data_IF_738321290901
#
_entry.id   IF_738321290901
#
_cell.length_a   1.000
_cell.length_b   1.000
_cell.length_c   1.000
_cell.angle_alpha   90.00
_cell.angle_beta   90.00
_cell.angle_gamma   90.00
#
_symmetry.space_group_name_H-M   'P 1'
#
loop_
_entity.id
_entity.type
_entity.pdbx_description
1 polymer ?
#
# COMPACT_ATOMS: atom_id res chain seq x y z
N UNK A 1 -13.14 -23.59 0.37
CA UNK A 1 -13.37 -22.80 -0.70
C UNK A 1 -14.37 -22.73 -1.72
N UNK A 2 -15.44 -22.22 -2.09
CA UNK A 2 -16.28 -22.51 -3.07
C UNK A 2 -15.89 -22.81 -4.43
N UNK A 3 -16.56 -23.12 -5.62
CA UNK A 3 -16.04 -23.42 -6.70
C UNK A 3 -16.40 -21.91 -7.34
N UNK A 4 -15.39 -21.84 -8.55
CA UNK A 4 -15.85 -20.40 -9.36
C UNK A 4 -15.13 -20.98 -10.19
N UNK A 5 -15.33 -20.40 -11.59
CA UNK A 5 -14.74 -20.51 -12.91
C UNK A 5 -13.11 -19.69 -12.66
N UNK A 6 -12.41 -20.37 -13.72
CA UNK A 6 -11.02 -20.06 -14.05
C UNK A 6 -10.32 -19.34 -15.47
N UNK A 7 -10.07 -18.50 -15.52
CA UNK A 7 -9.97 -18.10 -17.10
C UNK A 7 -8.53 -17.35 -16.47
N UNK A 8 -7.65 -18.12 -18.18
CA UNK A 8 -5.80 -17.74 -18.40
C UNK A 8 -6.63 -17.01 -19.32
N UNK A 9 -6.14 -15.57 -19.07
CA UNK A 9 -6.09 -14.34 -20.04
C UNK A 9 -4.76 -14.29 -21.30
N UNK A 10 -4.63 -14.06 -21.78
CA UNK A 10 -2.89 -13.40 -22.75
C UNK A 10 -2.99 -12.34 -22.51
N UNK A 11 -4.35 -10.84 -22.56
CA UNK A 11 -3.92 -9.90 -23.25
C UNK A 11 -4.54 -8.70 -22.11
N UNK A 12 -4.56 -7.53 -22.06
CA UNK A 12 -5.62 -6.76 -21.33
C UNK A 12 -6.83 -6.49 -21.26
N UNK A 13 -7.07 -6.93 -22.97
CA UNK A 13 -8.28 -6.30 -23.80
C UNK A 13 -9.19 -7.87 -22.84
N UNK A 14 -8.59 -8.82 -23.45
CA UNK A 14 -9.36 -10.43 -22.73
C UNK A 14 -9.69 -9.79 -20.92
N UNK A 15 -8.77 -9.84 -20.17
CA UNK A 15 -8.75 -9.43 -19.00
C UNK A 15 -10.22 -8.54 -18.69
N UNK A 16 -10.55 -6.98 -19.52
CA UNK A 16 -11.33 -6.35 -19.17
C UNK A 16 -12.45 -6.97 -19.55
N UNK A 17 -12.50 -7.60 -20.81
CA UNK A 17 -13.93 -8.10 -21.58
C UNK A 17 -14.71 -8.95 -20.29
N UNK A 18 -13.28 -9.94 -19.75
CA UNK A 18 -14.10 -10.92 -19.13
C UNK A 18 -14.60 -10.01 -17.42
N UNK A 19 -13.91 -9.35 -17.02
CA UNK A 19 -14.19 -8.87 -15.61
C UNK A 19 -15.60 -7.91 -16.56
N UNK A 20 -15.91 -7.20 -17.29
CA UNK A 20 -17.52 -6.59 -17.23
C UNK A 20 -18.19 -7.23 -17.36
N UNK A 21 -17.94 -8.97 -18.03
CA UNK A 21 -19.11 -9.83 -18.69
C UNK A 21 -19.43 -10.30 -17.18
N UNK A 22 -18.50 -10.46 -15.81
CA UNK A 22 -18.89 -10.99 -14.36
C UNK A 22 -19.63 -9.83 -13.72
N UNK A 23 -19.52 -8.45 -14.37
CA UNK A 23 -20.03 -6.89 -13.29
C UNK A 23 -19.62 -7.34 -11.93
N UNK A 24 -18.57 -7.14 -11.45
CA UNK A 24 -18.01 -7.46 -10.41
C UNK A 24 -18.00 -8.95 -9.84
N UNK A 25 -18.78 -9.84 -10.05
CA UNK A 25 -18.54 -11.46 -9.32
C UNK A 25 -17.35 -11.83 -10.38
N UNK A 26 -16.79 -11.03 -10.08
CA UNK A 26 -15.02 -11.63 -10.71
C UNK A 26 -13.74 -11.18 -10.06
N UNK A 27 -12.76 -11.65 -9.99
CA UNK A 27 -11.72 -11.24 -9.13
C UNK A 27 -10.31 -11.35 -9.97
N UNK A 28 -9.44 -10.78 -9.92
CA UNK A 28 -8.03 -10.88 -10.84
C UNK A 28 -7.29 -11.46 -9.92
N UNK A 29 -6.27 -12.41 -10.51
CA UNK A 29 -5.68 -13.00 -9.96
C UNK A 29 -4.28 -12.98 -10.58
N UNK A 30 -3.23 -12.53 -9.85
CA UNK A 30 -1.77 -12.80 -9.54
C UNK A 30 -0.92 -13.44 -9.03
N UNK A 31 -0.35 -12.85 -8.36
CA UNK A 31 0.28 -14.17 -7.43
C UNK A 31 -0.75 -14.76 -6.72
N UNK A 32 -1.82 -14.20 -6.06
CA UNK A 32 -2.79 -14.88 -5.40
C UNK A 32 -2.63 -15.27 -3.54
N UNK A 33 -1.24 -14.48 -3.25
CA UNK A 33 -0.92 -14.56 -1.78
C UNK A 33 -1.95 -13.69 -0.93
N UNK A 34 -2.84 -12.71 -1.52
CA UNK A 34 -3.77 -12.50 -0.58
C UNK A 34 -5.07 -12.98 -0.81
N UNK A 35 -5.69 -12.79 -2.32
CA UNK A 35 -6.78 -13.84 -2.56
C UNK A 35 -7.01 -14.92 -2.22
N UNK A 36 -6.25 -15.77 -2.31
CA UNK A 36 -6.64 -16.83 -2.07
C UNK A 36 -6.62 -17.37 -0.45
N UNK A 37 -6.46 -16.26 0.63
CA UNK A 37 -6.51 -16.17 1.63
C UNK A 37 -7.76 -16.26 1.79
N UNK A 38 -8.48 -14.56 1.21
CA UNK A 38 -9.86 -14.61 0.92
C UNK A 38 -10.82 -15.33 0.97
N UNK A 39 -10.24 -16.19 -0.34
CA UNK A 39 -11.58 -17.27 -0.64
C UNK A 39 -11.69 -18.32 0.02
N UNK A 40 -10.35 -18.54 1.07
CA UNK A 40 -10.34 -19.85 1.31
C UNK A 40 -11.05 -19.74 2.97
N UNK A 41 -11.14 -18.14 3.39
CA UNK A 41 -12.06 -17.69 4.60
C UNK A 41 -13.39 -17.42 4.50
N UNK A 42 -13.69 -17.19 3.05
CA UNK A 42 -14.92 -16.98 2.75
C UNK A 42 -15.68 -15.82 3.09
N UNK A 43 -14.86 -14.43 3.34
CA UNK A 43 -15.03 -13.29 4.02
C UNK A 43 -15.98 -12.21 3.34
N UNK A 44 -15.53 -12.36 2.11
CA UNK A 44 -16.45 -11.91 0.92
C UNK A 44 -18.08 -11.60 1.36
N UNK A 45 -18.77 -10.58 1.02
CA UNK A 45 -20.23 -10.65 1.36
C UNK A 45 -20.52 -11.61 -0.24
N UNK A 46 -20.30 -11.41 -1.45
CA UNK A 46 -20.47 -11.83 -2.67
C UNK A 46 -19.27 -12.57 -2.95
N UNK A 47 -19.23 -14.19 -3.02
CA UNK A 47 -18.62 -14.93 -3.51
C UNK A 47 -18.05 -14.91 -4.77
N UNK A 48 -17.10 -14.71 -5.61
CA UNK A 48 -16.88 -14.42 -6.96
C UNK A 48 -17.34 -15.92 -7.77
N UNK A 49 -17.79 -15.51 -8.95
CA UNK A 49 -18.49 -16.66 -9.81
C UNK A 49 -17.13 -16.86 -10.94
N UNK A 50 -16.37 -15.94 -11.12
CA UNK A 50 -15.00 -16.21 -11.35
C UNK A 50 -13.80 -15.74 -10.91
N UNK A 51 -12.43 -16.26 -11.44
CA UNK A 51 -11.35 -15.87 -11.20
C UNK A 51 -10.55 -15.69 -12.73
N UNK A 52 -10.11 -14.62 -12.50
CA UNK A 52 -8.90 -14.00 -14.06
C UNK A 52 -7.67 -14.33 -13.65
N UNK A 53 -7.22 -15.02 -14.12
CA UNK A 53 -5.69 -15.03 -13.95
C UNK A 53 -4.95 -14.30 -15.27
N UNK A 54 -4.04 -13.56 -14.85
CA UNK A 54 -3.42 -12.28 -15.82
C UNK A 54 -2.21 -12.67 -15.66
N UNK A 55 -0.91 -13.66 -15.32
CA UNK A 55 -0.03 -13.85 -15.46
C UNK A 55 0.48 -14.40 -16.55
N UNK A 56 -0.40 -14.35 -17.71
CA UNK A 56 0.53 -14.85 -19.49
C UNK A 56 0.45 -13.30 -19.88
N UNK A 57 -0.31 -12.04 -19.18
CA UNK A 57 -0.07 -11.04 -20.07
C UNK A 57 1.40 -10.55 -19.92
N UNK A 58 2.09 -10.39 -21.61
CA UNK A 58 3.19 -10.15 -21.76
C UNK A 58 3.44 -8.37 -21.24
N UNK A 59 4.67 -8.47 -20.99
CA UNK A 59 4.96 -6.40 -20.98
C UNK A 59 4.60 -6.10 -19.61
N UNK A 60 4.10 -6.89 -18.82
CA UNK A 60 3.47 -6.21 -17.66
C UNK A 60 4.05 -6.94 -16.32
N UNK A 61 5.06 -7.38 -16.66
CA UNK A 61 6.23 -8.00 -15.75
C UNK A 61 7.81 -7.12 -15.61
N UNK A 62 7.82 -5.96 -16.85
CA UNK A 62 8.92 -5.20 -16.96
C UNK A 62 8.83 -4.15 -15.81
N UNK A 63 10.66 -3.80 -15.54
CA UNK A 63 11.11 -2.21 -14.59
C UNK A 63 11.80 -1.95 -15.70
N UNK A 64 11.58 -0.75 -16.32
CA UNK A 64 11.95 0.42 -17.39
C UNK A 64 12.31 1.68 -16.69
N UNK A 65 13.37 2.53 -17.09
CA UNK A 65 13.31 3.98 -16.95
C UNK A 65 13.24 4.39 -18.20
N UNK A 66 12.73 5.66 -18.23
CA UNK A 66 12.02 6.19 -19.05
C UNK A 66 12.79 7.60 -19.24
N UNK A 67 13.05 8.55 -20.37
CA UNK A 67 13.83 9.46 -20.93
C UNK A 67 13.35 10.55 -19.89
N UNK A 68 12.04 10.60 -19.69
CA UNK A 68 10.97 11.53 -19.11
C UNK A 68 11.05 11.42 -17.62
N UNK A 69 12.39 10.83 -17.14
CA UNK A 69 12.43 10.68 -15.63
C UNK A 69 11.45 10.02 -14.75
N UNK A 70 10.91 8.98 -15.41
CA UNK A 70 9.94 7.76 -14.64
C UNK A 70 10.65 6.65 -14.83
N UNK A 71 10.29 6.30 -13.78
CA UNK A 71 10.54 4.66 -13.05
C UNK A 71 9.06 4.41 -13.30
N UNK A 72 8.99 2.95 -14.43
CA UNK A 72 7.58 2.37 -14.94
C UNK A 72 7.99 1.27 -14.36
N UNK A 73 6.99 0.62 -13.84
CA UNK A 73 6.73 -0.79 -13.31
C UNK A 73 5.84 -1.27 -13.64
N UNK A 74 5.59 -2.92 -14.10
CA UNK A 74 4.88 -3.43 -14.65
C UNK A 74 4.10 -4.26 -13.69
N UNK A 75 2.47 -4.29 -13.43
CA UNK A 75 1.58 -4.73 -12.16
C UNK A 75 2.05 -6.29 -11.81
N UNK A 76 2.84 -7.12 -12.88
CA UNK A 76 3.36 -8.43 -12.38
C UNK A 76 4.24 -8.50 -12.21
N UNK A 77 5.45 -7.45 -11.77
CA UNK A 77 6.64 -7.33 -11.16
C UNK A 77 6.71 -7.91 -9.94
N UNK A 78 7.35 -8.88 -9.81
CA UNK A 78 7.46 -9.73 -8.24
C UNK A 78 7.98 -9.31 -7.35
N UNK A 79 7.54 -8.86 -6.02
CA UNK A 79 8.74 -8.08 -5.14
C UNK A 79 10.24 -8.37 -4.69
N UNK A 80 10.48 -9.69 -5.22
CA UNK A 80 11.69 -10.16 -5.69
C UNK A 80 11.86 -9.65 -6.31
N UNK A 81 12.11 -9.33 -7.46
CA UNK A 81 12.58 -8.80 -8.40
C UNK A 81 12.81 -7.61 -8.35
N UNK A 82 12.03 -6.39 -8.18
CA UNK A 82 11.80 -4.96 -6.93
C UNK A 82 13.50 -5.22 -6.38
N UNK A 83 13.44 -6.09 -5.17
CA UNK A 83 14.51 -6.17 -4.17
C UNK A 83 15.96 -6.50 -5.12
N UNK A 84 15.92 -7.05 -6.44
CA UNK A 84 16.96 -7.60 -7.10
C UNK A 84 17.57 -6.69 -8.05
N UNK A 85 16.54 -5.89 -8.44
CA UNK A 85 16.87 -4.77 -10.07
C UNK A 85 17.67 -3.81 -9.66
N UNK A 86 18.86 -3.82 -10.34
CA UNK A 86 19.86 -3.04 -10.61
C UNK A 86 19.45 -1.38 -10.25
N UNK A 87 18.57 -1.30 -11.40
CA UNK A 87 18.25 0.10 -11.23
C UNK A 87 17.44 0.77 -10.49
N UNK A 88 16.63 -0.38 -9.74
CA UNK A 88 15.87 0.27 -8.58
C UNK A 88 16.94 0.31 -7.35
N UNK A 89 17.43 -0.45 -7.34
CA UNK A 89 18.84 0.05 -5.97
C UNK A 89 19.65 1.22 -6.22
N UNK A 90 19.67 1.75 -7.44
CA UNK A 90 20.57 2.66 -7.61
C UNK A 90 19.53 3.94 -7.97
N UNK A 91 18.33 3.90 -8.40
CA UNK A 91 17.66 5.28 -8.47
C UNK A 91 16.73 5.50 -7.36
N UNK A 92 15.97 4.09 -6.98
CA UNK A 92 14.95 4.08 -5.83
C UNK A 92 15.34 3.52 -4.56
N UNK A 93 16.47 3.39 -4.09
CA UNK A 93 16.68 2.27 -3.18
C UNK A 93 15.40 2.11 -2.18
N UNK A 94 15.25 3.08 -1.73
CA UNK A 94 14.04 2.67 -0.55
C UNK A 94 12.48 2.00 -1.07
N UNK A 95 12.53 1.77 -2.27
CA UNK A 95 11.08 1.01 -3.00
C UNK A 95 11.60 -0.83 -2.65
N UNK A 96 13.35 -0.60 -3.02
CA UNK A 96 13.52 -2.10 -2.84
C UNK A 96 13.53 -2.43 -1.38
N UNK A 97 14.38 -1.37 -0.59
CA UNK A 97 13.96 -1.49 0.94
C UNK A 97 12.69 -1.86 1.85
N UNK A 98 11.48 -1.37 0.89
CA UNK A 98 10.14 -1.27 1.44
C UNK A 98 9.45 -2.95 0.53
N UNK A 99 10.21 -3.28 -0.53
CA UNK A 99 9.77 -4.71 -0.68
C UNK A 99 10.26 -5.27 -0.02
N UNK A 100 11.80 -5.47 0.77
CA UNK A 100 12.39 -6.38 1.30
C UNK A 100 11.42 -6.65 2.75
N UNK A 101 10.84 -5.57 2.84
CA UNK A 101 10.32 -5.38 4.30
C UNK A 101 8.64 -6.27 4.47
N UNK A 102 8.69 -6.96 3.07
CA UNK A 102 7.08 -7.75 2.94
C UNK A 102 7.81 -8.94 3.21
N UNK A 103 6.69 -9.38 3.79
CA UNK A 103 6.13 -11.00 4.49
C UNK A 103 7.64 -12.05 4.49
N UNK A 104 7.16 -13.21 3.78
CA UNK A 104 8.41 -13.48 3.76
C UNK A 104 9.48 -13.98 2.03
N UNK A 105 10.57 -14.15 1.87
CA UNK A 105 10.94 -15.19 0.65
C UNK A 105 9.82 -15.63 -0.04
N UNK A 106 9.07 -16.40 0.46
CA UNK A 106 8.64 -17.48 -0.32
C UNK A 106 7.10 -16.16 -0.79
N UNK A 107 6.54 -15.75 0.14
CA UNK A 107 5.85 -14.83 -0.63
C UNK A 107 6.11 -13.84 -1.50
N UNK A 108 7.33 -13.72 -1.34
CA UNK A 108 8.02 -12.12 -2.27
C UNK A 108 8.78 -13.31 -3.49
N UNK A 109 8.75 -14.26 -3.45
CA UNK A 109 9.12 -15.08 -4.81
C UNK A 109 7.38 -15.01 -6.04
N UNK A 110 6.43 -14.70 -4.92
CA UNK A 110 5.58 -14.99 -6.35
C UNK A 110 4.48 -13.79 -6.22
N UNK A 111 4.35 -13.23 -5.19
CA UNK A 111 3.93 -11.63 -4.52
C UNK A 111 4.08 -10.47 -5.63
N UNK A 112 3.00 -10.12 -6.33
CA UNK A 112 3.51 -8.99 -7.31
C UNK A 112 3.23 -7.38 -6.67
N UNK A 113 4.00 -6.52 -7.38
CA UNK A 113 3.86 -4.88 -6.76
C UNK A 113 2.13 -4.38 -7.37
N UNK A 114 1.26 -5.08 -8.00
CA UNK A 114 -0.09 -4.60 -8.30
C UNK A 114 -0.74 -5.49 -7.46
N UNK A 115 -0.54 -6.85 -7.12
CA UNK A 115 -1.52 -7.49 -5.88
C UNK A 115 -0.79 -7.07 -4.42
N UNK A 116 0.65 -6.32 -4.36
CA UNK A 116 0.37 -5.57 -2.96
C UNK A 116 -0.14 -4.53 -2.89
N UNK A 117 -0.22 -3.08 -4.08
CA UNK A 117 -0.98 -1.98 -3.88
C UNK A 117 -2.53 -2.56 -3.60
N UNK A 118 -3.02 -3.47 -4.19
CA UNK A 118 -4.67 -3.77 -4.37
C UNK A 118 -4.93 -4.93 -3.50
N UNK A 119 -4.16 -5.61 -2.60
CA UNK A 119 -4.03 -6.44 -1.77
C UNK A 119 -5.29 -5.38 -0.83
N UNK A 120 -6.63 -6.65 -0.04
CA UNK A 120 -7.34 -6.22 0.86
C UNK A 120 -6.93 -6.28 2.44
N UNK A 121 -7.38 -5.71 3.37
CA UNK A 121 -6.63 -5.05 4.60
C UNK A 121 -7.14 -6.20 5.26
N UNK A 122 -6.32 -6.18 6.85
CA UNK A 122 -5.99 -6.75 7.51
C UNK A 122 -6.69 -6.64 8.74
N UNK A 123 -7.59 -6.19 8.79
CA UNK A 123 -8.93 -6.42 10.07
C UNK A 123 -9.51 -7.56 10.55
N UNK A 124 -9.08 -8.13 11.64
CA UNK A 124 -9.78 -9.07 12.28
C UNK A 124 -11.22 -9.60 12.17
N UNK A 125 -11.85 -8.19 12.24
CA UNK A 125 -13.20 -8.24 12.44
C UNK A 125 -13.95 -8.60 10.51
N UNK A 126 -12.97 -7.89 9.83
CA UNK A 126 -13.23 -8.16 8.45
C UNK A 126 -13.21 -9.73 8.24
N UNK A 127 -11.68 -9.73 8.45
CA UNK A 127 -11.69 -11.19 7.89
C UNK A 127 -11.81 -12.57 8.66
N UNK A 128 -12.47 -11.91 9.66
CA UNK A 128 -13.34 -13.40 10.81
C UNK A 128 -13.75 -14.21 9.43
N UNK A 129 -13.46 -15.66 9.86
CA UNK A 129 -14.18 -16.75 8.73
C UNK A 129 -15.79 -16.78 9.46
N UNK A 130 -15.90 -17.21 8.15
CA UNK A 130 -17.69 -17.49 8.39
C UNK A 130 -18.14 -18.77 9.34
N UNK A 131 -17.20 -19.65 9.01
CA UNK A 131 -17.06 -21.08 9.23
C UNK A 131 -17.03 -21.62 11.25
N UNK A 132 -16.44 -19.99 11.65
CA UNK A 132 -16.31 -20.17 13.18
C UNK A 132 -16.80 -19.05 14.06
N UNK A 133 -18.21 -19.14 13.65
CA UNK A 133 -19.21 -18.52 14.69
C UNK A 133 -19.46 -17.28 14.41
N UNK A 134 -19.71 -16.92 12.98
CA UNK A 134 -20.31 -16.14 12.32
C UNK A 134 -19.47 -14.60 11.93
N UNK A 135 -20.24 -13.54 11.26
CA UNK A 135 -20.10 -12.15 10.98
C UNK A 135 -19.97 -11.23 11.59
N UNK A 136 -19.06 -10.47 12.30
CA UNK A 136 -19.14 -9.33 12.72
C UNK A 136 -19.78 -8.26 11.56
N UNK A 137 -20.81 -7.40 12.20
CA UNK A 137 -21.17 -6.51 11.72
C UNK A 137 -20.68 -5.68 10.81
N UNK A 138 -19.91 -5.36 10.02
CA UNK A 138 -19.02 -4.91 9.35
C UNK A 138 -19.50 -3.46 8.23
N UNK A 139 -18.87 -2.66 7.87
CA UNK A 139 -18.99 -1.33 6.30
C UNK A 139 -18.51 -2.10 5.08
N UNK A 140 -17.53 -2.77 5.67
CA UNK A 140 -17.14 -3.65 4.21
C UNK A 140 -17.77 -4.76 4.00
N UNK A 141 -18.43 -5.19 4.97
CA UNK A 141 -19.53 -6.28 4.38
C UNK A 141 -20.67 -5.78 4.06
N UNK A 142 -21.17 -4.72 3.98
CA UNK A 142 -22.46 -4.15 3.95
C UNK A 142 -23.41 -4.35 4.88
N UNK A 143 -22.65 -4.54 6.05
CA UNK A 143 -23.44 -4.40 7.44
C UNK A 143 -23.61 -2.69 7.73
N UNK A 144 -25.03 -2.63 8.45
CA UNK A 144 -25.29 -1.23 8.90
C UNK A 144 -24.43 -1.33 10.57
N UNK A 145 -23.90 -0.30 10.85
CA UNK A 145 -23.51 -0.17 11.95
C UNK A 145 -22.27 0.62 12.25
N UNK A 146 -22.04 1.15 13.45
CA UNK A 146 -20.06 1.18 13.61
C UNK A 146 -19.52 0.53 13.74
N UNK A 147 -17.98 0.73 12.90
CA UNK A 147 -16.83 -0.43 13.24
C UNK A 147 -16.93 -0.87 14.94
N UNK A 148 -17.17 -1.93 14.33
CA UNK A 148 -16.52 -2.85 15.82
C UNK A 148 -15.40 -2.63 16.70
N UNK A 149 -13.94 -2.07 15.38
CA UNK A 149 -12.85 -1.68 16.25
C UNK A 149 -13.24 -0.54 17.26
N UNK A 150 -13.78 0.47 17.32
CA UNK A 150 -14.41 1.55 18.26
C UNK A 150 -14.23 0.96 19.79
N UNK A 151 -15.37 0.08 19.91
CA UNK A 151 -15.45 -0.64 21.03
C UNK A 151 -14.51 -1.63 21.30
N UNK A 152 -13.89 -2.55 20.50
CA UNK A 152 -13.33 -3.95 20.80
C UNK A 152 -11.58 -3.82 20.68
N UNK A 153 -11.24 -4.68 19.92
CA UNK A 153 -9.61 -4.76 20.25
C UNK A 153 -9.29 -4.15 19.00
N UNK A 154 -8.81 -2.67 18.85
CA UNK A 154 -8.16 -2.05 17.72
C UNK A 154 -6.57 -1.79 18.18
N UNK A 155 -6.04 -2.18 18.55
CA UNK A 155 -4.25 -2.41 18.64
C UNK A 155 -3.66 -1.72 17.64
N UNK A 156 -3.93 -2.88 16.23
CA UNK A 156 -3.42 -2.55 15.09
C UNK A 156 -4.22 -1.33 13.59
N UNK A 157 -5.25 -0.92 14.48
CA UNK A 157 -6.41 0.26 13.48
C UNK A 157 -5.73 1.28 13.54
N UNK A 158 -6.18 1.96 12.53
CA UNK A 158 -5.93 3.74 12.14
C UNK A 158 -5.99 4.23 13.78
N UNK A 159 -4.79 5.17 13.27
CA UNK A 159 -4.72 6.88 14.48
C UNK A 159 -5.29 7.67 13.71
N UNK A 160 -5.68 7.88 12.27
CA UNK A 160 -5.80 8.89 11.40
C UNK A 160 -6.36 8.67 10.51
N UNK A 161 -7.24 9.90 10.25
CA UNK A 161 -8.56 9.59 9.46
C UNK A 161 -9.66 8.98 10.30
N UNK A 162 -10.41 8.04 10.06
CA UNK A 162 -11.33 6.79 10.56
C UNK A 162 -12.29 7.21 10.26
N UNK A 163 -13.13 7.89 8.93
CA UNK A 163 -14.48 8.19 8.70
C UNK A 163 -15.10 6.58 8.36
N UNK A 164 -15.68 6.03 9.40
CA UNK A 164 -17.00 5.03 9.26
C UNK A 164 -15.69 3.53 9.83
N UNK A 165 -14.76 3.27 8.78
CA UNK A 165 -13.96 2.23 8.86
C UNK A 165 -12.45 2.98 9.47
N UNK A 166 -11.80 1.99 10.42
CA UNK A 166 -10.86 2.11 11.31
C UNK A 166 -9.58 0.93 10.48
N UNK A 167 -10.25 0.64 9.81
CA UNK A 167 -8.41 -0.56 8.78
C UNK A 167 -7.56 0.59 8.86
N UNK A 168 -6.20 -0.14 8.55
CA UNK A 168 -5.08 0.71 8.06
C UNK A 168 -4.99 -0.11 6.81
N UNK A 169 -4.01 0.64 5.43
CA UNK A 169 -3.53 0.01 4.18
C UNK A 169 -2.59 -0.81 5.12
N UNK A 170 -2.35 -2.14 3.93
CA UNK A 170 -1.73 -2.96 4.54
C UNK A 170 -0.39 -2.66 3.46
N UNK A 171 -0.37 -2.16 2.64
CA UNK A 171 0.66 -1.97 1.58
C UNK A 171 2.11 -1.12 1.91
N UNK A 172 3.54 -1.76 2.72
CA UNK A 172 4.56 -0.77 2.43
C UNK A 172 4.89 -0.36 1.50
N UNK A 173 4.90 -0.84 0.13
CA UNK A 173 4.83 -0.62 -1.22
C UNK A 173 4.07 0.78 -1.43
N UNK A 174 3.05 0.92 -1.25
CA UNK A 174 1.98 2.47 -1.19
C UNK A 174 2.65 3.43 -0.42
N UNK A 175 2.97 2.92 0.58
CA UNK A 175 3.98 4.36 1.91
C UNK A 175 5.24 4.75 0.63
N UNK A 176 6.29 3.72 0.14
CA UNK A 176 7.29 3.89 -0.88
C UNK A 176 7.00 4.87 -1.71
N UNK A 177 5.68 4.05 -2.63
CA UNK A 177 5.24 5.12 -3.79
C UNK A 177 4.57 6.31 -3.59
N UNK A 178 4.00 6.68 -2.44
CA UNK A 178 3.67 8.13 -1.85
C UNK A 178 4.53 8.74 -1.99
N UNK A 179 6.37 8.60 -1.61
CA UNK A 179 7.21 9.68 -1.38
C UNK A 179 8.05 9.85 -2.72
N UNK A 180 7.54 9.19 -3.68
CA UNK A 180 8.22 8.95 -4.45
C UNK A 180 7.07 9.50 -5.90
N UNK A 181 5.69 9.93 -5.57
CA UNK A 181 4.96 10.63 -5.93
C UNK A 181 4.52 9.98 -6.87
N UNK A 182 4.29 8.28 -7.11
CA UNK A 182 3.90 7.59 -7.41
C UNK A 182 2.17 7.33 -8.38
N UNK A 183 2.37 6.88 -9.16
CA UNK A 183 0.85 7.13 -10.51
C UNK A 183 0.73 5.54 -11.05
N UNK A 184 -0.74 5.36 -10.65
CA UNK A 184 -1.23 4.14 -10.85
C UNK A 184 -1.98 4.01 -12.09
N UNK A 185 -1.82 3.57 -13.32
CA UNK A 185 -2.47 3.40 -14.83
C UNK A 185 -3.79 2.47 -14.48
N UNK A 186 -4.79 2.91 -14.97
CA UNK A 186 -5.83 1.84 -14.99
C UNK A 186 -6.12 1.47 -16.04
N UNK A 187 -6.52 0.20 -16.69
CA UNK A 187 -7.64 0.25 -17.82
C UNK A 187 -8.73 -0.85 -17.55
N UNK A 188 -9.67 -0.09 -18.52
CA UNK A 188 -11.19 -0.90 -17.93
C UNK A 188 -11.72 -0.66 -19.65
N UNK A 189 -13.06 -0.79 -19.92
CA UNK A 189 -13.92 -0.64 -21.11
C UNK A 189 -13.76 0.50 -21.93
N UNK A 190 -14.08 1.07 -21.20
CA UNK A 190 -13.87 3.29 -21.49
C UNK A 190 -12.80 3.72 -21.28
N UNK A 191 -11.41 2.79 -21.61
CA UNK A 191 -10.00 3.18 -22.17
C UNK A 191 -8.97 3.12 -20.87
N UNK A 192 -8.08 4.02 -20.99
CA UNK A 192 -7.21 4.18 -19.56
C UNK A 192 -7.23 5.59 -18.94
N UNK A 193 -7.01 5.90 -17.18
CA UNK A 193 -7.37 6.80 -16.93
C UNK A 193 -5.81 6.57 -15.69
N UNK A 194 -5.29 7.75 -15.46
CA UNK A 194 -4.48 7.47 -14.17
C UNK A 194 -4.37 8.17 -12.95
N UNK A 195 -4.11 7.50 -11.79
CA UNK A 195 -4.26 7.98 -10.38
C UNK A 195 -3.12 7.80 -9.50
N UNK A 196 -3.13 9.50 -8.59
CA UNK A 196 -2.12 9.10 -7.85
C UNK A 196 -2.30 8.19 -6.42
N UNK A 197 -1.08 7.31 -6.42
CA UNK A 197 -1.77 6.31 -5.30
C UNK A 197 -1.73 6.84 -3.95
N UNK A 198 -1.80 8.19 -4.04
CA UNK A 198 -2.29 9.07 -2.67
C UNK A 198 -3.72 9.04 -2.97
N UNK A 199 -4.66 8.77 -3.61
CA UNK A 199 -5.96 8.99 -4.04
C UNK A 199 -6.43 7.83 -4.52
N UNK A 200 -5.90 6.77 -4.63
CA UNK A 200 -6.33 5.24 -4.91
C UNK A 200 -6.75 4.65 -4.11
N UNK A 201 -6.97 4.56 -2.73
CA UNK A 201 -7.25 4.06 -1.74
C UNK A 201 -8.82 5.26 -0.72
N UNK A 202 -9.92 4.50 -0.45
CA UNK A 202 -10.54 4.81 0.11
C UNK A 202 -10.73 4.07 1.45
N UNK A 203 -11.87 4.95 2.52
CA UNK A 203 -12.00 3.93 3.79
C UNK A 203 -12.59 2.81 3.72
N UNK A 204 -13.16 2.73 2.26
CA UNK A 204 -13.78 0.99 2.25
C UNK A 204 -13.26 0.58 1.07
N UNK A 205 -12.01 1.07 0.40
CA UNK A 205 -11.95 0.04 -0.46
C UNK A 205 -10.86 0.75 -1.24
N UNK A 206 -10.86 0.87 -2.57
CA UNK A 206 -10.29 1.55 -3.32
C UNK A 206 -11.00 2.11 -4.88
N UNK A 207 -10.66 3.42 -5.46
CA UNK A 207 -11.28 3.88 -6.61
C UNK A 207 -11.35 2.83 -7.74
N UNK A 208 -10.69 1.73 -7.89
CA UNK A 208 -10.27 1.28 -8.65
C UNK A 208 -11.95 0.56 -9.29
N UNK A 209 -12.78 0.69 -10.59
CA UNK A 209 -13.89 0.01 -10.84
C UNK A 209 -13.72 -1.86 -10.92
N UNK A 210 -14.52 -2.48 -10.70
CA UNK A 210 -14.65 -3.63 -10.89
C UNK A 210 -14.22 -4.10 -12.36
N UNK A 211 -14.42 -3.32 -13.58
CA UNK A 211 -14.17 -3.81 -15.02
C UNK A 211 -12.56 -2.92 -15.11
N UNK A 212 -11.64 -2.55 -13.84
CA UNK A 212 -10.39 -2.54 -14.40
C UNK A 212 -9.46 -3.31 -13.80
N UNK A 213 -8.09 -2.94 -14.44
CA UNK A 213 -7.19 -3.63 -14.60
C UNK A 213 -5.89 -2.66 -14.09
N UNK A 214 -5.32 -2.94 -13.06
CA UNK A 214 -3.87 -2.22 -12.93
C UNK A 214 -2.72 -2.86 -14.48
N UNK A 215 -2.68 -1.61 -15.06
CA UNK A 215 -1.45 -1.35 -16.04
C UNK A 215 -0.28 -1.94 -16.05
N UNK A 216 0.13 -0.29 -15.57
CA UNK A 216 1.58 0.39 -14.89
C UNK A 216 1.16 0.74 -13.67
N UNK A 217 2.33 0.94 -12.93
CA UNK A 217 2.71 1.82 -11.63
C UNK A 217 4.11 2.42 -11.70
N UNK A 218 4.22 3.72 -12.08
CA UNK A 218 4.90 4.85 -12.68
C UNK A 218 5.63 6.24 -11.33
N UNK A 219 6.59 5.82 -11.05
CA UNK A 219 7.14 7.11 -9.96
C UNK A 219 8.25 7.68 -10.99
N UNK A 220 8.16 9.19 -10.29
CA UNK A 220 9.09 9.78 -10.65
C UNK A 220 10.74 9.57 -9.69
N UNK A 221 11.72 9.56 -10.83
CA UNK A 221 13.18 9.10 -9.86
C UNK A 221 13.28 10.67 -9.10
N UNK A 222 13.69 10.20 -8.00
CA UNK A 222 14.69 11.31 -6.96
C UNK A 222 15.66 11.61 -7.66
N UNK A 223 15.72 12.99 -7.22
CA UNK A 223 16.85 14.10 -7.74
C UNK A 223 18.21 13.22 -6.91
N UNK A 224 19.28 13.36 -8.05
CA UNK A 224 20.67 12.91 -7.84
C UNK A 224 20.92 13.54 -6.43
N UNK A 225 21.81 12.41 -5.49
CA UNK A 225 21.89 12.38 -3.64
C UNK A 225 20.93 13.23 -3.01
N UNK A 226 19.31 12.42 -3.61
CA UNK A 226 18.38 12.73 -2.47
C UNK A 226 18.65 11.01 -1.44
N UNK A 227 18.99 11.55 -0.33
CA UNK A 227 18.48 10.61 0.91
C UNK A 227 17.28 10.19 1.00
N UNK A 228 17.14 8.85 0.66
CA UNK A 228 16.02 7.67 0.76
C UNK A 228 16.12 6.86 1.68
N UNK A 229 14.78 6.57 2.45
CA UNK A 229 14.66 6.06 3.85
C UNK A 229 13.24 5.01 3.67
N UNK A 230 13.43 4.12 4.59
CA UNK A 230 12.27 3.15 4.95
C UNK A 230 12.37 2.04 5.96
N UNK A 231 11.72 2.73 7.38
CA UNK A 231 11.44 1.93 8.91
C UNK A 231 10.30 1.77 8.49
N UNK A 232 10.58 0.45 9.29
CA UNK A 232 9.07 -0.35 9.29
C UNK A 232 9.22 -0.75 10.79
N UNK A 233 8.32 -0.44 12.16
CA UNK A 233 8.54 -1.44 13.07
C UNK A 233 7.15 -2.27 12.97
N UNK A 234 7.73 -3.32 13.53
CA UNK A 234 6.90 -5.09 13.10
C UNK A 234 7.14 -5.52 14.51
N UNK A 235 6.21 -6.60 14.96
CA UNK A 235 6.01 -7.44 16.44
C UNK A 235 7.24 -8.35 16.04
N UNK A 236 6.79 -9.53 14.88
CA UNK A 236 7.97 -10.50 14.49
C UNK A 236 8.41 -9.84 13.38
N UNK A 237 9.66 -9.80 13.47
CA UNK A 237 10.66 -9.68 12.09
C UNK A 237 10.91 -10.63 11.12
N UNK A 238 10.99 -11.08 10.13
CA UNK A 238 10.26 -10.22 8.95
C UNK A 238 8.75 -10.47 8.65
N UNK A 239 7.99 -11.08 9.13
CA UNK A 239 6.85 -11.99 8.95
C UNK A 239 5.32 -10.76 8.89
N UNK A 240 5.63 -10.00 9.97
CA UNK A 240 4.40 -9.14 10.36
C UNK A 240 4.25 -7.83 9.08
N UNK A 241 2.66 -7.68 9.49
CA UNK A 241 2.54 -6.04 8.57
C UNK A 241 3.30 -5.05 9.83
N UNK A 242 3.21 -3.71 9.15
CA UNK A 242 4.08 -3.08 9.77
C UNK A 242 2.64 -2.50 10.60
N UNK A 243 3.10 -2.30 12.22
CA UNK A 243 2.43 -1.39 13.17
C UNK A 243 2.98 0.19 12.97
N UNK A 244 3.64 0.30 12.55
CA UNK A 244 3.93 1.38 11.94
C UNK A 244 5.05 1.72 10.82
N UNK A 245 4.81 2.06 9.53
CA UNK A 245 6.01 2.20 8.32
C UNK A 245 6.09 4.00 8.50
N UNK A 246 7.17 4.50 8.01
CA UNK A 246 7.93 5.50 7.78
C UNK A 246 9.02 5.69 6.31
N UNK A 247 7.96 6.18 4.94
CA UNK A 247 9.15 6.78 4.11
C UNK A 247 9.79 7.96 4.03
N UNK A 248 10.87 8.31 4.03
CA UNK A 248 11.38 9.84 2.98
C UNK A 248 11.95 9.43 2.40
N UNK A 249 11.94 11.09 1.88
CA UNK A 249 12.87 11.48 0.83
C UNK A 249 13.17 12.61 0.59
N UNK A 250 14.65 13.03 1.18
CA UNK A 250 15.03 14.34 1.74
C UNK A 250 16.07 14.75 0.56
N UNK A 251 15.90 16.14 0.08
CA UNK A 251 16.90 16.98 -1.09
C UNK A 251 17.24 17.79 -0.01
N UNK A 252 19.18 17.57 0.08
CA UNK A 252 19.42 18.84 0.57
C UNK A 252 20.14 18.80 -0.24
N UNK A 253 20.81 20.37 0.05
CA UNK A 253 21.74 21.66 -0.30
C UNK A 253 22.80 21.78 0.75
N UNK A 254 23.96 21.63 0.66
CA UNK A 254 24.93 21.89 1.65
C UNK A 254 24.10 20.81 2.92
N UNK A 255 24.27 21.69 4.18
CA UNK A 255 23.62 20.80 4.95
C UNK A 255 22.43 21.51 5.47
N UNK A 256 21.57 21.81 4.34
CA UNK A 256 19.91 22.67 4.19
C UNK A 256 19.73 21.52 3.80
N UNK A 257 18.11 21.51 4.25
CA UNK A 257 17.26 20.60 3.67
C UNK A 257 16.78 21.27 2.71
N UNK A 258 16.28 21.38 1.47
CA UNK A 258 15.64 21.85 0.76
C UNK A 258 14.29 21.32 0.35
N UNK A 259 14.25 20.19 -0.02
CA UNK A 259 12.91 19.55 -0.08
C UNK A 259 12.77 17.87 0.79
N UNK A 260 11.22 18.16 1.84
CA UNK A 260 11.48 16.74 2.07
C UNK A 260 10.00 16.29 1.77
N UNK A 261 10.04 14.61 1.69
CA UNK A 261 8.44 13.86 1.66
C UNK A 261 8.64 12.75 2.71
N UNK A 262 7.73 12.86 3.07
CA UNK A 262 7.69 11.97 4.27
C UNK A 262 6.55 11.32 4.33
N UNK A 263 5.94 10.07 4.25
CA UNK A 263 4.89 9.13 4.36
C UNK A 263 4.53 8.16 5.40
N UNK A 264 3.30 7.94 6.01
CA UNK A 264 3.40 7.03 7.43
C UNK A 264 2.27 5.76 6.71
N UNK A 265 3.06 4.53 6.87
CA UNK A 265 1.82 3.66 6.80
C UNK A 265 1.15 2.94 7.88
N UNK A 266 0.68 2.09 7.90
CA UNK A 266 0.16 1.23 9.59
C UNK A 266 -0.87 2.44 10.09
N UNK A 267 -1.12 3.52 9.90
CA UNK A 267 -1.69 4.76 10.82
C UNK A 267 -3.03 5.04 10.11
N UNK A 268 -3.42 5.02 8.83
CA UNK A 268 -4.63 5.12 8.04
C UNK A 268 -5.38 4.47 7.08
N UNK A 269 -6.26 4.15 6.79
CA UNK A 269 -6.85 3.48 5.46
C UNK A 269 -5.86 3.32 4.03
N UNK A 270 -5.23 4.52 4.24
CA UNK A 270 -4.24 5.10 2.62
C UNK A 270 -2.79 5.60 3.59
N UNK A 271 -1.75 5.46 2.85
CA UNK A 271 -0.71 6.08 3.34
C UNK A 271 -0.82 7.17 3.53
N UNK A 272 -0.11 7.67 4.37
CA UNK A 272 -0.39 9.32 4.95
C UNK A 272 0.80 10.41 4.68
N UNK A 273 0.80 11.27 3.64
CA UNK A 273 1.98 12.37 3.10
C UNK A 273 1.79 13.16 4.96
N UNK A 274 2.84 13.38 5.69
CA UNK A 274 2.93 14.02 6.73
C UNK A 274 3.39 15.67 6.46
N UNK A 275 2.72 16.33 5.65
CA UNK A 275 3.16 17.72 4.98
C UNK A 275 3.55 18.82 6.15
N UNK A 276 2.59 18.95 7.24
CA UNK A 276 3.35 19.58 7.98
C UNK A 276 4.51 19.64 8.84
N UNK A 277 4.94 18.12 8.74
CA UNK A 277 6.14 17.66 9.13
C UNK A 277 7.72 18.23 7.69
N UNK A 278 7.36 17.86 6.43
CA UNK A 278 7.80 18.00 5.49
C UNK A 278 8.33 19.76 5.30
N UNK A 279 6.88 21.27 5.63
CA UNK A 279 6.87 22.03 6.26
C UNK A 279 8.34 22.55 6.87
N UNK A 280 7.74 21.52 7.94
CA UNK A 280 9.00 22.07 9.03
C UNK A 280 10.33 21.44 8.95
N UNK A 281 10.39 20.92 8.18
CA UNK A 281 12.11 20.36 7.60
C UNK A 281 12.74 21.55 6.58
N UNK A 282 12.07 21.93 5.94
CA UNK A 282 12.31 22.82 4.58
C UNK A 282 13.22 24.11 4.61
N UNK A 283 14.35 24.21 4.22
CA UNK A 283 14.96 25.68 4.85
C UNK A 283 15.37 25.63 5.67
N UNK A 284 15.81 24.48 6.70
CA UNK A 284 16.83 24.20 8.01
C UNK A 284 17.35 23.00 8.08
N UNK A 285 18.62 22.70 8.82
CA UNK A 285 19.61 21.85 8.99
C UNK A 285 18.62 20.75 9.60
N UNK A 286 18.92 19.24 9.93
CA UNK A 286 18.47 18.51 10.34
C UNK A 286 19.00 17.91 11.32
N UNK A 287 18.68 18.79 12.53
CA UNK A 287 19.19 18.69 13.77
C UNK A 287 18.05 17.95 14.31
N UNK A 288 18.55 17.15 15.66
CA UNK A 288 17.74 16.12 16.46
C UNK A 288 16.47 17.10 17.24
N UNK A 289 16.69 18.64 17.39
CA UNK A 289 15.53 19.31 17.75
C UNK A 289 14.34 19.06 16.29
N UNK A 290 14.69 19.86 15.38
CA UNK A 290 14.08 20.03 13.89
C UNK A 290 13.63 18.40 13.97
N UNK A 291 13.94 17.57 13.68
CA UNK A 291 13.46 16.54 13.31
C UNK A 291 12.38 15.89 14.36
N UNK A 292 12.35 16.25 16.32
CA UNK A 292 11.45 15.76 17.08
C UNK A 292 10.59 16.36 16.75
N UNK A 293 10.59 18.33 16.18
CA UNK A 293 9.98 19.21 16.26
C UNK A 293 8.60 18.60 14.60
N UNK A 294 9.03 18.18 14.02
CA UNK A 294 8.56 17.42 12.62
C UNK A 294 7.97 16.40 12.96
N UNK A 295 8.75 15.37 14.02
CA UNK A 295 7.85 14.58 14.25
C UNK A 295 6.29 14.62 14.81
N UNK A 296 6.43 15.72 15.74
CA UNK A 296 5.39 16.41 16.90
C UNK A 296 4.20 16.75 15.69
N UNK A 297 4.76 17.59 14.12
CA UNK A 297 4.05 18.24 13.50
C UNK A 297 3.55 16.68 12.68
N UNK A 298 4.17 16.42 12.36
CA UNK A 298 3.30 14.75 11.21
C UNK A 298 2.29 14.08 11.82
N UNK A 299 1.78 14.00 13.33
CA UNK A 299 1.12 13.44 14.50
C UNK A 299 -0.16 14.55 15.14
N UNK A 300 0.27 15.69 14.72
CA UNK A 300 -1.19 16.89 15.15
C UNK A 300 -2.27 16.06 15.00
N UNK A 301 -2.97 15.72 13.66
CA UNK A 301 -4.06 15.36 13.61
C UNK A 301 -4.68 13.82 13.83
N UNK A 302 -3.58 13.38 14.90
CA UNK A 302 -3.69 11.33 15.37
C UNK A 302 -4.80 11.94 16.27
N UNK A 303 -5.83 10.90 15.83
CA UNK A 303 -7.32 10.59 17.11
C UNK A 303 -7.27 8.90 17.41
N UNK A 304 -6.11 8.40 18.47
CA UNK A 304 -6.56 6.81 18.50
C UNK A 304 -7.72 6.73 19.22
N UNK A 305 -7.38 5.05 19.01
CA UNK A 305 -8.33 4.39 19.95
C UNK A 305 -7.97 3.63 21.13
N UNK A 306 -8.89 3.47 21.62
CA UNK A 306 -9.00 3.24 23.22
C UNK A 306 -7.47 2.11 23.89
N UNK A 307 -7.06 1.43 22.39
CA UNK A 307 -5.88 0.86 22.68
C UNK A 307 -4.30 0.58 21.38
N UNK A 308 -4.50 1.33 20.93
CA UNK A 308 -3.59 2.07 20.01
C UNK A 308 -2.84 3.38 19.62
N UNK A 309 -2.95 4.38 21.42
CA UNK A 309 -2.35 5.65 21.21
C UNK A 309 -0.72 5.13 20.86
N UNK A 310 -0.25 4.41 21.66
CA UNK A 310 1.40 3.81 21.68
C UNK A 310 1.36 3.99 19.91
N UNK A 311 1.30 4.17 19.08
CA UNK A 311 1.40 3.56 17.55
C UNK A 311 1.91 5.19 17.14
N UNK A 312 1.77 6.42 17.92
CA UNK A 312 1.85 7.93 17.96
C UNK A 312 3.52 7.91 18.14
N UNK A 313 4.18 7.65 19.72
CA UNK A 313 5.24 7.25 19.83
C UNK A 313 6.40 6.76 18.84
N UNK A 314 6.05 5.15 18.63
CA UNK A 314 6.19 4.46 17.06
C UNK A 314 6.96 5.49 15.82
N UNK A 315 6.11 5.97 15.80
CA UNK A 315 5.77 6.98 14.22
C UNK A 315 6.56 8.22 14.72
N UNK A 316 6.65 8.63 15.89
CA UNK A 316 7.64 9.43 16.32
C UNK A 316 8.52 9.22 15.90
N UNK A 317 9.43 8.31 16.68
CA UNK A 317 10.80 7.98 16.68
C UNK A 317 10.93 7.33 15.35
N UNK A 318 10.21 6.49 14.24
CA UNK A 318 10.54 6.17 13.19
C UNK A 318 10.96 7.68 11.96
N UNK A 319 9.72 8.40 12.51
CA UNK A 319 10.57 9.71 11.47
C UNK A 319 11.69 10.20 12.07
N UNK A 320 11.66 10.50 13.40
CA UNK A 320 13.26 10.99 13.49
C UNK A 320 14.01 10.41 12.99
N UNK A 321 14.43 9.02 12.79
CA UNK A 321 15.05 8.22 12.63
C UNK A 321 15.20 8.15 10.84
N UNK A 322 14.36 8.28 10.63
CA UNK A 322 13.80 8.51 8.97
C UNK A 322 14.75 10.41 8.40
N UNK A 323 15.03 10.59 9.29
CA UNK A 323 15.41 12.55 8.89
C UNK A 323 16.59 12.50 9.77
N UNK A 324 17.39 11.97 10.24
CA UNK A 324 18.75 12.12 11.19
C UNK A 324 19.86 11.15 10.26
N UNK A 325 19.76 10.87 9.03
CA UNK A 325 20.58 10.51 8.18
C UNK A 325 22.07 10.67 7.70
#
# INVERSE_FOLDING_TARGET
MKSFKHFTVNSVGEAVLLLKTYEGRSKIIAGGTDLLGVLKSNILPDYPEAVVNIKNIKGLDKIESGTDGFLRIGPLVRLKDIICSPLIKEKCPLLATAAETVATNEIRNVATIGGNICQDIRCWYYRYPHAIGGRFDCLRKEKKGPCPAVKGDNRYHAIMGGKGCFAVCPSDIAVALSVLDGIITLRGPEGEREIGIRDFYTPLGTVMKSDEIVTEIRSLLPSQGARQSFHKFTLRKPIDFAVVSVASLVSMEGSMCQDAKIALGGVSHKPVRAQEAEQTMRGNVPEEALTAAAAEAALKGAKPLSKNAYKIEIAKTLIKKSLLL
#
